data_IF_173529926913
#
_entry.id   IF_173529926913
#
_cell.length_a   1.000
_cell.length_b   1.000
_cell.length_c   1.000
_cell.angle_alpha   90.00
_cell.angle_beta   90.00
_cell.angle_gamma   90.00
#
_symmetry.space_group_name_H-M   'P 1'
#
loop_
_entity.id
_entity.type
_entity.pdbx_description
1 polymer ?
#
# COMPACT_ATOMS: atom_id res chain seq x y z
N UNK A 1 7.58 16.60 10.29
CA UNK A 1 7.55 15.71 8.62
C UNK A 1 8.41 14.76 8.46
N UNK A 2 8.68 13.50 8.07
CA UNK A 2 9.16 12.31 8.06
C UNK A 2 9.60 13.10 6.65
N UNK A 3 11.16 12.90 6.38
CA UNK A 3 11.69 13.05 4.48
C UNK A 3 11.27 11.75 3.70
N UNK A 4 11.14 11.81 2.80
CA UNK A 4 10.52 11.04 1.80
C UNK A 4 11.64 9.65 2.07
N UNK A 5 13.04 9.71 1.95
CA UNK A 5 13.90 8.80 1.97
C UNK A 5 13.60 7.91 3.21
N UNK A 6 13.46 8.91 4.40
CA UNK A 6 12.98 8.19 5.61
C UNK A 6 11.49 7.19 5.24
N UNK A 7 10.98 7.95 4.92
CA UNK A 7 9.27 7.45 4.87
C UNK A 7 9.22 5.80 3.80
N UNK A 8 9.93 6.12 3.04
CA UNK A 8 10.34 4.78 1.86
C UNK A 8 10.59 3.90 2.79
N UNK A 9 11.97 3.99 3.03
CA UNK A 9 12.82 3.01 4.16
C UNK A 9 11.92 2.42 5.33
N UNK A 10 11.25 3.15 5.81
CA UNK A 10 10.34 2.56 6.94
C UNK A 10 9.14 1.76 6.33
N UNK A 11 8.78 2.24 4.88
CA UNK A 11 7.38 1.85 4.20
C UNK A 11 8.04 0.30 3.97
N UNK A 12 8.94 0.21 3.54
CA UNK A 12 9.94 -1.12 2.36
C UNK A 12 9.43 -2.25 4.11
N UNK A 13 9.99 -2.06 5.19
CA UNK A 13 10.41 -2.55 6.42
C UNK A 13 8.72 -2.59 7.15
N UNK A 14 7.96 -2.01 6.43
CA UNK A 14 6.55 -2.56 7.11
C UNK A 14 6.24 -3.40 5.97
N UNK A 15 6.09 -3.39 4.51
CA UNK A 15 6.10 -4.35 3.48
C UNK A 15 6.44 -5.33 3.74
N UNK A 16 8.04 -5.66 4.22
CA UNK A 16 8.32 -6.87 4.76
C UNK A 16 8.05 -7.88 5.69
N UNK A 17 7.95 -6.98 6.92
CA UNK A 17 7.28 -7.50 8.01
C UNK A 17 5.61 -7.97 7.60
N UNK A 18 5.08 -7.32 7.21
CA UNK A 18 3.15 -7.60 7.03
C UNK A 18 3.41 -8.08 5.93
N UNK A 19 3.81 -8.52 4.99
CA UNK A 19 3.55 -9.31 4.16
C UNK A 19 2.33 -9.82 4.00
N UNK A 20 1.22 -9.23 3.35
CA UNK A 20 -0.17 -9.85 2.56
C UNK A 20 -0.96 -9.56 3.69
N UNK A 21 -0.72 -8.66 4.88
CA UNK A 21 -1.79 -8.23 5.74
C UNK A 21 -1.75 -6.57 5.80
N UNK A 22 -2.62 -5.91 6.65
CA UNK A 22 -2.96 -4.66 6.91
C UNK A 22 -1.99 -4.25 8.43
N UNK A 23 -0.92 -3.39 8.18
CA UNK A 23 -0.30 -3.34 8.93
C UNK A 23 -0.40 -2.94 10.20
N UNK A 24 -1.81 -2.40 10.31
CA UNK A 24 -2.55 -2.02 11.28
C UNK A 24 -3.36 -3.07 12.04
N UNK A 25 -4.47 -3.40 11.60
CA UNK A 25 -5.10 -5.05 11.95
C UNK A 25 -4.94 -6.04 11.91
N UNK A 26 -3.77 -6.31 11.43
CA UNK A 26 -3.03 -7.30 11.37
C UNK A 26 -3.92 -8.80 9.96
N UNK A 27 -5.20 -8.07 9.92
CA UNK A 27 -5.71 -8.96 9.15
C UNK A 27 -4.80 -9.28 7.28
N UNK A 28 -5.58 -10.67 6.85
CA UNK A 28 -5.13 -10.71 5.61
C UNK A 28 -5.64 -9.99 4.66
N UNK A 29 -4.86 -10.11 3.97
CA UNK A 29 -5.67 -9.12 2.34
C UNK A 29 -6.68 -10.55 1.91
N UNK A 30 -7.82 -10.17 1.73
CA UNK A 30 -8.70 -11.02 1.18
C UNK A 30 -8.34 -11.92 -0.31
N UNK A 31 -7.25 -11.27 -1.22
CA UNK A 31 -6.92 -11.32 -2.28
C UNK A 31 -6.39 -10.07 -2.96
N UNK A 32 -6.34 -9.72 -4.02
CA UNK A 32 -5.60 -8.40 -5.02
C UNK A 32 -6.52 -7.52 -4.54
N UNK A 33 -6.19 -6.56 -4.05
CA UNK A 33 -6.73 -5.46 -3.95
C UNK A 33 -6.04 -3.97 -3.83
N UNK A 34 -6.81 -2.86 -3.45
CA UNK A 34 -6.08 -1.83 -3.43
C UNK A 34 -5.21 -1.64 -2.03
N UNK A 35 -4.10 -0.94 -1.61
CA UNK A 35 -3.52 -0.55 -1.13
C UNK A 35 -2.94 0.72 -0.67
N UNK A 36 -2.96 1.13 0.35
CA UNK A 36 -2.46 3.06 1.51
C UNK A 36 -1.51 3.09 1.67
N UNK A 37 -0.67 3.53 1.50
CA UNK A 37 1.18 3.81 2.58
C UNK A 37 0.67 5.71 2.80
N UNK A 38 1.00 5.46 4.09
CA UNK A 38 0.55 6.99 4.50
C UNK A 38 1.14 6.98 5.74
N UNK A 39 0.99 7.88 6.74
CA UNK A 39 1.01 8.46 8.25
C UNK A 39 -0.44 8.25 8.77
N UNK A 40 -0.55 7.55 9.97
CA UNK A 40 -1.63 7.51 10.92
C UNK A 40 -1.34 8.93 11.59
N UNK A 41 -2.55 8.99 12.43
CA UNK A 41 -2.43 9.91 13.26
C UNK A 41 -0.96 10.13 14.26
N UNK A 42 -0.43 9.06 15.22
CA UNK A 42 0.63 8.95 15.91
C UNK A 42 1.86 9.60 15.24
N UNK A 43 1.81 9.78 13.55
CA UNK A 43 3.30 9.82 12.43
C UNK A 43 3.56 8.82 12.02
N UNK A 44 2.94 7.70 12.49
CA UNK A 44 3.53 6.28 12.12
C UNK A 44 3.35 6.06 10.87
N UNK A 45 4.65 5.57 9.87
CA UNK A 45 4.09 4.97 8.91
C UNK A 45 3.50 3.55 8.76
N UNK A 46 2.41 3.67 7.97
CA UNK A 46 1.56 2.23 7.84
C UNK A 46 1.17 2.01 6.23
N UNK A 47 1.07 0.53 6.18
CA UNK A 47 0.61 0.33 4.91
C UNK A 47 -1.01 -0.64 4.94
N UNK A 48 -2.08 -0.42 4.47
CA UNK A 48 -3.36 -0.60 5.09
C UNK A 48 -4.07 -1.02 3.40
N UNK A 49 -4.65 -1.80 3.48
CA UNK A 49 -6.04 -2.26 2.54
C UNK A 49 -7.28 -1.32 3.10
N UNK A 50 -8.66 -1.61 2.32
CA UNK A 50 -9.55 -1.21 3.12
C UNK A 50 -9.91 -0.90 3.56
N UNK A 51 -10.14 -2.51 4.61
CA UNK A 51 -9.95 -2.22 6.10
C UNK A 51 -9.67 -1.59 7.55
N UNK A 52 -8.54 -0.47 6.61
CA UNK A 52 -8.37 0.15 7.83
C UNK A 52 -7.76 1.73 7.38
N UNK A 53 -8.39 2.02 5.75
CA UNK A 53 -8.00 3.23 5.05
C UNK A 53 -8.60 4.38 5.82
N UNK A 54 -9.22 4.29 6.73
CA UNK A 54 -9.75 6.06 7.64
C UNK A 54 -8.58 5.91 8.55
N UNK A 55 -7.95 5.38 8.68
CA UNK A 55 -7.14 5.72 9.46
C UNK A 55 -5.61 6.27 9.30
N UNK A 56 -5.41 6.05 8.01
CA UNK A 56 -4.31 6.97 7.32
C UNK A 56 -4.81 8.16 7.01
N UNK A 57 -4.50 9.61 7.86
CA UNK A 57 -4.67 10.94 7.71
C UNK A 57 -3.67 11.49 6.83
N UNK A 58 -2.56 11.07 6.70
CA UNK A 58 -1.83 11.47 5.46
C UNK A 58 -0.91 10.62 4.59
N UNK A 59 -2.13 10.52 3.24
CA UNK A 59 -1.76 9.36 2.41
C UNK A 59 -0.60 10.02 1.36
N UNK A 60 0.40 9.02 1.66
CA UNK A 60 1.55 9.16 0.78
C UNK A 60 1.54 8.19 -0.49
N UNK A 61 1.24 7.45 -0.39
CA UNK A 61 1.22 6.47 -1.82
C UNK A 61 0.07 5.72 -2.17
N UNK A 62 -0.54 5.38 -3.57
CA UNK A 62 -1.56 3.91 -3.44
C UNK A 62 -0.76 3.25 -4.14
N UNK A 63 -1.22 1.65 -3.47
CA UNK A 63 -0.58 0.78 -4.38
C UNK A 63 -1.32 -0.36 -3.90
N UNK A 64 -1.31 -1.52 -5.17
CA UNK A 64 -1.90 -2.96 -5.15
C UNK A 64 -1.25 -3.76 -4.38
N UNK A 65 -1.99 -5.04 -4.17
CA UNK A 65 -1.59 -6.52 -3.18
C UNK A 65 -2.02 -7.24 -4.40
N UNK A 66 -1.12 -8.11 -4.84
CA UNK A 66 -1.68 -9.11 -5.92
C UNK A 66 -1.34 -10.73 -4.86
N UNK A 67 -2.02 -11.93 -4.72
CA UNK A 67 -1.75 -13.11 -4.52
C UNK A 67 -0.79 -13.70 -5.75
N UNK A 68 -0.45 -13.11 -7.08
CA UNK A 68 0.18 -13.57 -7.72
C UNK A 68 1.50 -12.88 -7.91
N UNK A 69 2.79 -13.52 -8.35
CA UNK A 69 4.13 -12.26 -8.27
C UNK A 69 4.24 -11.82 -9.58
N UNK A 70 4.36 -10.24 -9.12
CA UNK A 70 4.32 -9.43 -10.06
C UNK A 70 5.16 -9.28 -11.62
N UNK A 71 5.93 -10.56 -11.50
CA UNK A 71 7.02 -11.14 -12.54
C UNK A 71 6.19 -11.99 -13.76
N UNK A 72 5.09 -12.54 -13.21
CA UNK A 72 4.55 -13.19 -13.72
C UNK A 72 3.01 -12.26 -14.34
N UNK A 73 3.03 -13.44 -16.04
CA UNK A 73 1.56 -13.11 -16.58
C UNK A 73 0.47 -12.72 -15.75
N UNK A 74 0.41 -13.00 -15.15
CA UNK A 74 -0.98 -13.16 -13.55
C UNK A 74 -0.42 -12.29 -12.87
N UNK A 75 0.22 -12.30 -12.40
CA UNK A 75 0.29 -10.58 -11.35
C UNK A 75 -0.19 -9.78 -12.14
N UNK A 76 1.31 -9.90 -13.28
CA UNK A 76 0.86 -8.61 -14.02
C UNK A 76 -0.45 -8.21 -14.38
N UNK A 77 -1.11 -8.92 -15.14
CA UNK A 77 -2.57 -8.45 -15.18
C UNK A 77 -3.94 -8.13 -14.02
N UNK A 78 -3.10 -8.80 -13.09
CA UNK A 78 -4.20 -8.42 -11.74
C UNK A 78 -3.82 -7.19 -11.20
N UNK A 79 -2.11 -6.82 -11.56
CA UNK A 79 -1.80 -5.50 -10.71
C UNK A 79 -2.47 -4.30 -11.62
N UNK A 80 -2.04 -4.57 -13.32
CA UNK A 80 -2.62 -3.55 -13.97
C UNK A 80 -4.19 -3.22 -13.83
N UNK A 81 -4.98 -4.22 -13.56
CA UNK A 81 -6.35 -4.32 -13.16
C UNK A 81 -6.59 -3.51 -12.14
N UNK A 82 -6.30 -3.58 -11.05
CA UNK A 82 -6.01 -2.74 -9.91
C UNK A 82 -5.41 -1.48 -9.78
N UNK A 83 -4.48 -1.60 -10.89
CA UNK A 83 -3.93 -0.19 -10.68
C UNK A 83 -4.79 0.77 -11.49
N UNK A 84 -5.33 0.06 -12.28
CA UNK A 84 -6.23 1.05 -13.37
C UNK A 84 -7.35 1.61 -12.58
N UNK A 85 -8.08 1.15 -11.59
CA UNK A 85 -9.48 1.31 -10.85
C UNK A 85 -8.49 2.01 -9.38
N UNK A 86 -7.53 2.39 -8.86
CA UNK A 86 -6.87 2.50 -8.20
C UNK A 86 -7.50 4.01 -7.28
N UNK A 87 -7.82 4.42 -6.68
CA UNK A 87 -8.18 5.66 -5.91
C UNK A 87 -7.50 6.73 -6.27
N UNK A 88 -6.05 6.46 -5.61
CA UNK A 88 -5.02 7.03 -5.94
C UNK A 88 -4.07 7.42 -7.34
N UNK A 89 -4.46 6.61 -8.52
CA UNK A 89 -4.18 6.58 -9.94
C UNK A 89 -3.59 8.00 -10.15
N UNK A 90 -3.88 9.33 -9.55
CA UNK A 90 -3.72 10.60 -10.11
C UNK A 90 -2.54 11.04 -9.09
N UNK A 91 -2.46 10.32 -7.97
CA UNK A 91 -1.21 11.20 -7.10
C UNK A 91 0.00 10.17 -7.28
N UNK A 92 0.60 9.40 -8.37
CA UNK A 92 1.51 8.59 -8.57
C UNK A 92 2.24 9.82 -9.54
N UNK A 93 2.00 11.07 -9.74
CA UNK A 93 2.69 12.19 -10.73
C UNK A 93 3.63 12.93 -10.16
N UNK A 94 4.70 13.33 -10.46
CA UNK A 94 6.26 14.36 -9.62
C UNK A 94 6.70 13.33 -8.98
N UNK A 95 7.40 12.40 -9.60
CA UNK A 95 8.97 12.38 -9.09
C UNK A 95 10.00 13.11 -9.23
#
# INVERSE_FOLDING_TARGET
MLNKNKFEKVLKRILDKNFERCSICRKPFPGPCHTFAGLDSDNKVQNVGSCCRTSIVDLRHGGVYTTAPVDTQEGQSQAHELLATHPCKGMMGHA
#
